data_IF_880452474602
#
_entry.id   IF_880452474602
#
_cell.length_a   1.000
_cell.length_b   1.000
_cell.length_c   1.000
_cell.angle_alpha   90.00
_cell.angle_beta   90.00
_cell.angle_gamma   90.00
#
_symmetry.space_group_name_H-M   'P 1'
#
loop_
_entity.id
_entity.type
_entity.pdbx_description
1 polymer ?
#
# COMPACT_ATOMS: atom_id res chain seq x y z
N UNK A 1 41.20 17.42 69.22
CA UNK A 1 39.91 17.81 70.40
C UNK A 1 39.55 18.42 68.51
N UNK A 2 38.19 17.94 68.24
CA UNK A 2 37.64 18.81 66.94
C UNK A 2 36.02 18.26 67.67
N UNK A 3 35.34 19.51 67.31
CA UNK A 3 33.71 19.30 68.11
C UNK A 3 32.97 19.06 66.31
N UNK A 4 32.28 17.90 66.60
CA UNK A 4 31.52 17.27 65.61
C UNK A 4 30.08 18.59 66.04
N UNK A 5 29.62 19.54 64.67
CA UNK A 5 28.33 20.16 64.58
C UNK A 5 27.30 18.90 63.72
N UNK A 6 26.46 18.25 64.35
CA UNK A 6 24.69 18.05 63.89
C UNK A 6 24.01 19.14 63.23
N UNK A 7 24.25 18.46 61.92
CA UNK A 7 22.97 19.20 61.18
C UNK A 7 21.51 18.39 60.91
N UNK A 8 20.75 19.11 61.71
CA UNK A 8 19.78 18.75 62.01
C UNK A 8 18.87 18.36 60.20
N UNK A 9 18.34 17.85 59.72
CA UNK A 9 17.82 17.58 58.35
C UNK A 9 15.99 17.86 58.54
N UNK A 10 15.91 18.89 58.61
CA UNK A 10 14.28 19.44 58.19
C UNK A 10 13.56 18.22 57.02
N UNK A 11 12.88 17.56 57.30
CA UNK A 11 11.76 16.59 56.51
C UNK A 11 10.78 17.73 56.12
N UNK A 12 10.57 18.47 54.92
CA UNK A 12 9.45 18.88 54.37
C UNK A 12 8.90 17.94 53.59
N UNK A 13 7.63 17.59 54.35
CA UNK A 13 6.29 16.39 53.79
C UNK A 13 5.40 17.64 52.63
N UNK A 14 6.47 17.87 51.55
CA UNK A 14 4.90 18.74 50.28
C UNK A 14 3.84 17.42 50.03
N UNK A 15 2.85 17.78 50.51
CA UNK A 15 1.80 17.23 49.86
C UNK A 15 1.40 17.30 48.63
N UNK A 16 1.75 16.86 47.41
CA UNK A 16 1.33 17.05 46.32
C UNK A 16 -0.03 16.04 46.15
N UNK A 17 -1.33 17.24 46.37
CA UNK A 17 -2.65 16.86 45.79
C UNK A 17 -2.55 16.37 44.16
N UNK A 18 -2.36 15.19 43.99
CA UNK A 18 -2.70 14.86 42.32
C UNK A 18 -4.15 15.11 42.07
N UNK A 19 -4.35 16.32 41.75
CA UNK A 19 -6.40 16.20 40.66
C UNK A 19 -6.39 15.33 39.53
N UNK A 20 -6.36 13.92 39.79
CA UNK A 20 -6.85 12.75 38.77
C UNK A 20 -7.91 14.11 38.58
N UNK A 21 -7.40 14.30 37.35
CA UNK A 21 -8.38 14.74 36.55
C UNK A 21 -9.54 13.45 35.26
N UNK A 22 -10.28 13.22 35.43
CA UNK A 22 -11.04 12.26 34.11
C UNK A 22 -9.54 12.38 32.67
N UNK A 23 -8.77 10.98 32.75
CA UNK A 23 -8.55 11.43 31.56
C UNK A 23 -9.37 10.29 31.08
N UNK A 24 -10.07 11.36 29.79
CA UNK A 24 -11.38 10.20 28.83
C UNK A 24 -10.42 9.66 28.01
N UNK A 25 -9.79 8.99 28.27
CA UNK A 25 -9.59 7.47 27.30
C UNK A 25 -10.60 7.61 25.86
N UNK A 26 -10.48 8.80 24.89
CA UNK A 26 -11.21 8.64 24.01
C UNK A 26 -10.63 7.02 23.25
N UNK A 27 -11.38 6.50 23.15
CA UNK A 27 -11.20 5.17 22.74
C UNK A 27 -10.89 5.71 20.89
N UNK A 28 -10.10 5.90 20.26
CA UNK A 28 -9.74 6.25 19.41
C UNK A 28 -9.83 4.82 18.53
N UNK A 29 -11.27 4.24 18.27
CA UNK A 29 -11.66 3.52 17.09
C UNK A 29 -10.93 2.95 15.85
N UNK A 30 -10.05 3.87 15.35
CA UNK A 30 -9.48 3.68 14.44
C UNK A 30 -8.02 2.94 14.82
N UNK A 31 -7.61 2.49 13.66
CA UNK A 31 -6.33 1.42 13.10
C UNK A 31 -5.35 2.09 13.63
N UNK A 32 -4.48 0.85 14.81
CA UNK A 32 -3.01 1.67 15.10
C UNK A 32 -2.23 1.78 13.76
N UNK A 33 -0.97 2.29 14.40
CA UNK A 33 0.15 2.56 13.24
C UNK A 33 0.68 1.00 13.23
N UNK A 34 0.56 -0.18 13.91
CA UNK A 34 0.98 -1.61 14.06
C UNK A 34 -0.11 -2.39 12.39
N UNK A 35 -1.54 -1.58 12.92
CA UNK A 35 -2.43 -1.91 11.83
C UNK A 35 -2.28 -2.11 10.64
N UNK A 36 -1.51 -0.75 10.69
CA UNK A 36 -1.53 0.01 9.23
C UNK A 36 -0.13 -0.71 8.60
N UNK A 37 0.76 -0.32 9.24
CA UNK A 37 2.17 -1.14 8.71
C UNK A 37 2.03 -2.81 8.16
N UNK A 38 1.18 -3.40 9.07
CA UNK A 38 0.57 -5.01 8.40
C UNK A 38 0.25 -5.25 7.42
N UNK A 39 -0.79 -4.25 6.80
CA UNK A 39 -1.56 -3.85 5.33
C UNK A 39 -0.66 -4.01 4.25
N UNK A 40 -1.33 -4.95 3.09
CA UNK A 40 -0.51 -5.52 1.97
C UNK A 40 0.45 -4.36 1.10
N UNK A 41 -0.75 -2.89 1.09
CA UNK A 41 0.00 -2.08 0.62
C UNK A 41 0.93 -1.11 1.40
N UNK A 42 1.31 -1.10 2.35
CA UNK A 42 2.05 -0.22 3.40
C UNK A 42 3.72 -1.36 3.08
N UNK A 43 2.97 -2.69 3.12
CA UNK A 43 4.57 -3.47 2.89
C UNK A 43 5.04 -3.53 1.50
N UNK A 44 3.87 -3.09 0.80
CA UNK A 44 4.65 -3.19 -0.54
C UNK A 44 4.16 -3.94 -1.87
N UNK A 45 3.10 -4.90 -1.20
CA UNK A 45 2.56 -6.22 -1.87
C UNK A 45 1.61 -5.10 -3.03
N UNK A 46 1.82 -5.94 -4.57
CA UNK A 46 0.86 -5.79 -5.35
C UNK A 46 0.02 -7.00 -5.48
N UNK A 47 -0.94 -7.00 -6.27
CA UNK A 47 -1.62 -8.42 -7.09
C UNK A 47 -0.77 -8.39 -8.44
N UNK A 48 -0.07 -9.37 -8.03
CA UNK A 48 0.34 -10.16 -8.92
C UNK A 48 -0.08 -10.36 -10.58
N UNK A 49 -0.99 -11.15 -10.26
CA UNK A 49 -2.05 -11.42 -11.59
C UNK A 49 -2.78 -10.57 -12.55
N UNK A 50 -2.73 -9.51 -11.65
CA UNK A 50 -3.31 -8.06 -12.14
C UNK A 50 -2.16 -7.28 -12.97
N UNK A 51 -1.02 -7.33 -12.54
CA UNK A 51 0.13 -7.20 -13.21
C UNK A 51 0.34 -8.27 -14.32
N UNK A 52 0.44 -9.08 -14.47
CA UNK A 52 0.54 -10.07 -15.76
C UNK A 52 -0.12 -9.55 -16.75
N UNK A 53 -1.56 -8.84 -16.13
CA UNK A 53 -2.87 -9.11 -17.13
C UNK A 53 -2.76 -7.45 -18.00
N UNK A 54 -2.33 -6.63 -16.66
CA UNK A 54 -1.90 -4.91 -17.30
C UNK A 54 -0.78 -5.19 -18.28
N UNK A 55 0.38 -5.95 -18.30
CA UNK A 55 1.13 -6.00 -19.02
C UNK A 55 0.83 -6.45 -20.63
N UNK A 56 -0.07 -7.56 -20.03
CA UNK A 56 -0.62 -8.35 -21.64
C UNK A 56 -1.88 -7.51 -22.61
N UNK A 57 -2.22 -6.60 -21.56
CA UNK A 57 -3.61 -5.85 -21.99
C UNK A 57 -3.16 -4.65 -22.48
N UNK A 58 -2.12 -4.03 -22.16
CA UNK A 58 -2.07 -2.42 -22.02
C UNK A 58 -1.29 -2.35 -23.50
N UNK A 59 -1.99 -1.35 -24.49
CA UNK A 59 -1.20 -0.87 -25.80
C UNK A 59 -0.21 0.00 -25.59
N UNK A 60 0.39 0.66 -24.73
CA UNK A 60 0.81 1.68 -24.58
C UNK A 60 1.49 2.18 -23.29
N UNK A 61 2.77 2.38 -22.69
CA UNK A 61 3.22 2.54 -21.87
C UNK A 61 2.36 3.29 -20.35
N UNK A 62 1.77 4.17 -21.23
CA UNK A 62 1.40 5.15 -20.26
C UNK A 62 -0.48 4.07 -20.06
N UNK A 63 -0.48 2.94 -20.43
CA UNK A 63 -1.97 2.47 -20.39
C UNK A 63 -1.48 1.36 -19.28
N UNK A 64 -0.18 0.93 -19.39
CA UNK A 64 0.49 -0.50 -18.33
C UNK A 64 0.77 0.90 -16.98
N UNK A 65 1.41 1.82 -16.79
CA UNK A 65 1.33 2.69 -15.70
C UNK A 65 0.31 2.94 -14.79
N UNK A 66 -0.61 3.80 -16.00
CA UNK A 66 -2.16 4.00 -15.09
C UNK A 66 -2.41 2.55 -14.49
N UNK A 67 -2.51 1.69 -15.46
CA UNK A 67 -2.80 0.59 -14.51
C UNK A 67 -2.33 -0.23 -13.53
N UNK A 68 -1.02 -0.39 -13.23
CA UNK A 68 -0.58 -0.75 -12.20
C UNK A 68 -0.68 0.43 -10.67
N UNK A 69 -0.99 1.87 -11.30
CA UNK A 69 -1.39 2.30 -10.26
C UNK A 69 -2.49 2.42 -9.60
N UNK A 70 -3.85 1.81 -10.65
CA UNK A 70 -4.70 1.46 -10.18
C UNK A 70 -4.98 0.03 -9.30
N UNK A 71 -4.10 -0.73 -9.64
CA UNK A 71 -3.85 -1.87 -9.13
C UNK A 71 -3.06 -1.83 -7.57
N UNK A 72 -2.65 -1.12 -7.71
CA UNK A 72 -1.09 -0.26 -6.56
C UNK A 72 -2.24 -0.19 -4.85
N UNK A 73 -1.93 -0.35 -3.94
CA UNK A 73 -2.36 -0.09 -3.01
C UNK A 73 -1.83 0.73 -1.93
N UNK A 74 -0.44 0.96 -1.96
CA UNK A 74 0.76 1.54 -1.61
C UNK A 74 -0.10 3.27 -1.55
N UNK A 75 0.78 3.67 -0.97
CA UNK A 75 1.08 5.52 -0.76
C UNK A 75 1.67 5.97 -1.92
N UNK A 76 2.99 5.41 -2.11
CA UNK A 76 3.48 6.01 -3.37
C UNK A 76 2.98 5.15 -4.99
N UNK A 77 3.43 6.35 -6.03
CA UNK A 77 3.20 6.16 -7.56
C UNK A 77 4.26 4.76 -8.00
N UNK A 78 3.42 3.77 -8.64
CA UNK A 78 4.64 2.87 -9.28
C UNK A 78 4.93 3.43 -10.61
N UNK A 79 6.48 3.83 -10.45
CA UNK A 79 7.49 4.38 -11.67
C UNK A 79 7.57 2.79 -12.37
N UNK A 80 7.75 3.41 -13.51
CA UNK A 80 8.25 1.80 -14.39
C UNK A 80 9.46 2.36 -15.32
N UNK A 81 10.90 1.57 -14.93
CA UNK A 81 12.20 1.48 -15.50
C UNK A 81 12.28 0.04 -16.18
N UNK A 82 12.42 0.80 -17.78
CA UNK A 82 13.00 -0.27 -18.81
C UNK A 82 14.23 -0.77 -19.14
N UNK A 83 15.20 -1.43 -19.56
CA UNK A 83 16.41 -1.41 -19.36
C UNK A 83 16.43 -2.84 -20.39
N UNK A 84 17.82 -2.59 -21.15
CA UNK A 84 18.53 -4.27 -21.86
C UNK A 84 20.03 -4.50 -21.16
N UNK A 85 19.47 -5.20 -20.62
CA UNK A 85 20.41 -5.77 -19.73
C UNK A 85 21.58 -7.31 -20.34
N UNK A 86 22.09 -7.37 -21.45
CA UNK A 86 23.63 -8.03 -21.61
C UNK A 86 22.74 -8.83 -22.96
N UNK A 87 21.61 -8.12 -24.00
CA UNK A 87 20.60 -8.93 -24.24
C UNK A 87 19.28 -9.19 -23.81
N UNK A 88 19.41 -8.67 -22.54
CA UNK A 88 17.88 -9.31 -21.80
C UNK A 88 16.90 -8.08 -21.33
N UNK A 89 15.90 -7.82 -22.05
CA UNK A 89 15.33 -6.81 -21.95
C UNK A 89 14.14 -7.18 -20.61
N UNK A 90 14.43 -6.04 -19.94
CA UNK A 90 13.76 -6.37 -18.54
C UNK A 90 13.15 -5.03 -17.85
N UNK A 91 11.80 -5.06 -17.77
CA UNK A 91 10.76 -4.08 -17.26
C UNK A 91 10.81 -3.84 -15.61
N UNK A 92 11.08 -2.68 -14.86
CA UNK A 92 10.98 -3.02 -13.49
C UNK A 92 9.99 -2.13 -13.26
N UNK A 93 9.31 -2.60 -11.95
CA UNK A 93 7.84 -1.49 -11.06
C UNK A 93 8.85 -1.24 -9.85
N UNK A 94 9.06 0.00 -9.78
CA UNK A 94 9.31 0.76 -8.53
C UNK A 94 8.43 1.08 -7.54
N UNK A 95 7.98 1.33 -6.52
CA UNK A 95 7.06 2.54 -5.71
C UNK A 95 8.17 3.61 -5.16
N UNK A 96 7.64 4.89 -5.78
CA UNK A 96 8.75 6.64 -5.28
C UNK A 96 7.77 6.61 -3.58
N UNK A 97 9.02 6.02 -2.94
CA UNK A 97 8.32 5.94 -0.90
C UNK A 97 8.67 7.61 -0.77
N UNK A 98 9.65 8.49 -1.68
CA UNK A 98 10.04 9.69 -0.94
C UNK A 98 8.93 10.70 -1.97
N UNK A 99 8.57 10.48 -3.28
CA UNK A 99 7.40 11.46 -4.01
C UNK A 99 7.81 12.41 -5.23
N UNK A 100 9.01 12.19 -5.29
CA UNK A 100 9.85 12.91 -6.21
C UNK A 100 9.60 12.72 -7.75
N UNK A 101 8.98 11.50 -7.69
CA UNK A 101 8.55 10.70 -9.29
C UNK A 101 10.19 10.73 -9.89
N UNK A 102 10.86 10.10 -9.28
CA UNK A 102 12.16 10.27 -9.91
C UNK A 102 12.50 8.17 -9.22
N UNK A 103 13.17 7.28 -9.89
CA UNK A 103 13.56 6.10 -9.61
C UNK A 103 15.01 6.36 -9.31
N UNK A 104 15.02 6.16 -7.67
CA UNK A 104 16.35 5.40 -6.48
C UNK A 104 16.30 4.48 -6.21
N UNK A 105 17.22 3.06 -6.46
CA UNK A 105 16.84 2.04 -6.18
C UNK A 105 16.98 2.10 -4.23
N UNK A 106 17.98 2.82 -4.14
CA UNK A 106 18.38 3.26 -2.72
C UNK A 106 17.29 4.08 -1.80
N UNK A 107 16.31 4.54 -2.28
CA UNK A 107 15.33 4.64 -1.67
C UNK A 107 13.95 4.92 -1.85
N UNK A 108 13.83 4.50 -3.14
CA UNK A 108 12.12 3.27 -3.63
C UNK A 108 12.14 1.71 -3.39
N UNK A 109 11.25 1.07 -3.82
CA UNK A 109 11.35 -0.42 -3.20
C UNK A 109 10.85 -0.70 -4.46
N UNK A 110 11.54 -1.66 -5.28
CA UNK A 110 11.36 -2.63 -6.23
C UNK A 110 10.06 -3.55 -5.91
N UNK A 111 9.08 -3.63 -6.61
CA UNK A 111 7.86 -4.31 -6.16
C UNK A 111 7.94 -5.83 -7.56
N UNK A 112 8.45 -5.33 -8.52
CA UNK A 112 8.68 -6.59 -9.36
C UNK A 112 9.61 -6.36 -10.75
N UNK A 113 9.66 -7.23 -11.43
CA UNK A 113 10.43 -7.47 -12.90
C UNK A 113 9.99 -8.57 -13.53
N UNK A 114 9.73 -7.94 -14.81
CA UNK A 114 9.50 -8.53 -16.03
C UNK A 114 10.92 -8.46 -17.44
N UNK A 115 10.97 -9.83 -17.41
CA UNK A 115 11.84 -10.32 -18.41
C UNK A 115 11.40 -10.96 -19.50
N UNK A 116 11.83 -10.64 -20.72
CA UNK A 116 11.81 -11.31 -22.19
C UNK A 116 12.79 -12.00 -22.26
N UNK A 117 11.96 -13.43 -22.69
CA UNK A 117 12.69 -14.82 -22.64
C UNK A 117 12.87 -15.10 -23.76
N UNK A 118 12.92 -14.11 -24.90
CA UNK A 118 12.39 -14.97 -26.66
C UNK A 118 10.99 -14.72 -26.42
N UNK A 119 10.75 -16.00 -26.25
CA UNK A 119 8.66 -16.32 -27.08
C UNK A 119 7.81 -16.03 -26.27
N UNK A 120 8.67 -16.39 -24.60
CA UNK A 120 7.89 -15.83 -22.85
C UNK A 120 8.32 -14.68 -22.83
N UNK A 121 7.55 -14.69 -21.59
CA UNK A 121 8.24 -13.44 -20.18
C UNK A 121 8.09 -13.78 -18.86
N UNK A 122 8.54 -13.85 -18.08
CA UNK A 122 8.84 -14.08 -16.71
C UNK A 122 8.87 -13.27 -16.06
N UNK A 123 7.52 -12.98 -15.09
CA UNK A 123 7.18 -11.82 -14.44
C UNK A 123 7.82 -12.54 -12.61
N UNK A 124 8.51 -12.01 -11.90
CA UNK A 124 9.13 -12.18 -10.84
C UNK A 124 8.76 -10.73 -9.68
N UNK A 125 7.99 -11.60 -8.53
CA UNK A 125 7.84 -10.46 -7.35
C UNK A 125 9.05 -10.17 -6.39
N UNK A 126 9.67 -8.70 -6.41
CA UNK A 126 10.55 -8.84 -5.47
C UNK A 126 10.22 -8.27 -4.32
N UNK A 127 11.09 -7.68 -3.13
CA UNK A 127 10.50 -7.42 -1.86
C UNK A 127 9.75 -8.49 -0.92
N UNK A 128 8.48 -7.75 -0.75
CA UNK A 128 7.45 -8.46 -0.58
C UNK A 128 6.89 -9.29 -1.00
N UNK A 129 7.32 -9.28 -2.63
CA UNK A 129 6.38 -10.09 -3.49
C UNK A 129 7.33 -11.08 -3.80
N UNK A 130 8.58 -11.25 -2.87
CA UNK A 130 9.36 -12.34 -3.69
C UNK A 130 8.77 -13.82 -3.85
N UNK A 131 7.66 -14.06 -3.07
CA UNK A 131 7.11 -14.86 -3.24
C UNK A 131 6.32 -15.67 -4.96
N UNK A 132 6.32 -14.95 -5.35
CA UNK A 132 5.38 -14.61 -6.91
C UNK A 132 6.45 -14.82 -7.58
N UNK A 133 6.42 -16.26 -9.04
CA UNK A 133 6.46 -16.04 -9.71
C UNK A 133 5.64 -16.80 -10.88
N UNK A 134 5.86 -16.09 -12.19
CA UNK A 134 4.78 -16.37 -13.06
C UNK A 134 5.50 -16.78 -14.90
N UNK A 135 5.30 -17.96 -15.43
CA UNK A 135 5.66 -17.11 -17.15
C UNK A 135 4.86 -17.68 -18.05
N UNK A 136 4.89 -16.18 -19.02
CA UNK A 136 3.54 -16.15 -20.01
C UNK A 136 3.87 -15.79 -21.55
N UNK A 137 3.43 -16.01 -21.95
CA UNK A 137 3.12 -15.41 -23.57
C UNK A 137 2.39 -14.11 -23.97
N UNK A 138 2.91 -13.41 -24.83
CA UNK A 138 2.16 -12.03 -24.94
C UNK A 138 2.93 -10.82 -24.43
N UNK A 139 2.85 -9.66 -24.81
CA UNK A 139 2.92 -8.60 -24.23
C UNK A 139 4.43 -7.90 -25.09
N UNK A 140 4.61 -8.87 -26.06
CA UNK A 140 5.85 -8.46 -26.68
C UNK A 140 6.10 -6.76 -27.11
N UNK A 141 5.26 -6.23 -27.20
CA UNK A 141 4.74 -4.86 -27.89
C UNK A 141 5.42 -3.91 -26.55
N UNK A 142 4.99 -4.07 -25.70
CA UNK A 142 5.81 -3.00 -24.27
C UNK A 142 6.79 -2.87 -24.42
N UNK A 143 7.49 -4.02 -24.49
CA UNK A 143 9.40 -4.59 -24.56
C UNK A 143 9.72 -3.61 -26.04
N UNK A 144 9.04 -3.75 -27.53
CA UNK A 144 9.25 -3.01 -28.31
C UNK A 144 9.27 -1.24 -28.45
N UNK A 145 8.25 -0.80 -27.27
CA UNK A 145 7.77 -0.01 -27.67
C UNK A 145 8.63 1.15 -26.59
N UNK A 146 9.06 0.38 -25.21
CA UNK A 146 9.85 1.11 -24.43
C UNK A 146 11.66 1.13 -24.65
N UNK A 147 11.93 -0.24 -25.39
CA UNK A 147 13.57 -0.03 -25.60
C UNK A 147 13.46 1.10 -27.11
N UNK A 148 12.32 1.35 -27.93
CA UNK A 148 12.77 2.43 -29.35
C UNK A 148 12.93 3.83 -28.83
N UNK A 149 11.67 3.77 -27.34
CA UNK A 149 11.80 5.18 -27.47
C UNK A 149 12.46 5.67 -26.74
N UNK A 150 14.26 5.03 -26.64
CA UNK A 150 15.22 5.43 -25.61
C UNK A 150 16.48 5.46 -25.75
N UNK A 151 16.44 5.47 -27.36
CA UNK A 151 18.59 5.52 -27.48
C UNK A 151 19.52 6.12 -27.16
N UNK A 152 19.03 7.07 -25.91
CA UNK A 152 19.66 8.89 -25.61
C UNK A 152 19.95 9.19 -24.41
N UNK A 153 19.94 7.88 -23.29
CA UNK A 153 20.32 8.13 -22.10
C UNK A 153 20.81 6.45 -21.21
N UNK A 154 22.15 6.44 -21.60
CA UNK A 154 22.97 5.47 -20.79
C UNK A 154 22.81 4.52 -20.35
N UNK A 155 22.24 3.38 -21.16
CA UNK A 155 22.36 1.93 -21.55
C UNK A 155 20.79 1.56 -20.83
N UNK A 156 19.50 2.58 -20.18
CA UNK A 156 18.31 2.77 -19.87
C UNK A 156 16.94 2.98 -21.02
N UNK A 157 16.50 2.21 -21.03
CA UNK A 157 15.56 1.65 -22.43
C UNK A 157 13.98 3.34 -22.18
N UNK A 158 13.65 3.18 -20.57
CA UNK A 158 12.55 4.09 -20.68
C UNK A 158 12.92 4.49 -19.25
N UNK A 159 12.43 5.26 -18.49
CA UNK A 159 11.57 5.90 -17.55
C UNK A 159 10.32 6.64 -17.30
N UNK A 160 9.72 6.19 -16.15
CA UNK A 160 8.29 7.14 -16.25
C UNK A 160 9.05 8.58 -16.39
N UNK A 161 8.45 9.27 -17.08
CA UNK A 161 8.56 10.62 -16.68
C UNK A 161 8.19 11.56 -15.64
N UNK A 162 8.98 11.77 -15.14
CA UNK A 162 8.67 13.15 -13.59
C UNK A 162 7.28 13.92 -14.12
N UNK A 163 7.57 14.68 -14.98
CA UNK A 163 6.21 16.03 -15.21
C UNK A 163 4.90 15.05 -15.29
N UNK A 164 4.58 13.52 -15.69
CA UNK A 164 3.64 12.76 -14.96
C UNK A 164 3.41 12.47 -13.64
N UNK A 165 4.04 12.88 -12.88
CA UNK A 165 3.43 12.02 -11.37
C UNK A 165 2.35 13.11 -10.91
N UNK A 166 2.06 14.48 -11.24
CA UNK A 166 1.20 14.84 -10.60
C UNK A 166 0.16 14.11 -11.23
N UNK A 167 -0.11 14.44 -12.60
CA UNK A 167 -1.26 13.77 -13.63
C UNK A 167 -1.40 12.21 -12.94
N UNK A 168 -0.47 11.41 -13.07
CA UNK A 168 -0.82 10.20 -12.21
C UNK A 168 -1.09 9.74 -10.88
N UNK A 169 -0.82 10.61 -10.07
CA UNK A 169 -1.60 10.95 -8.80
C UNK A 169 -3.43 11.20 -8.82
N UNK A 170 -3.62 12.19 -10.06
CA UNK A 170 -4.41 12.84 -9.73
C UNK A 170 -5.69 11.46 -10.43
N UNK A 171 -5.02 10.78 -11.41
CA UNK A 171 -5.66 9.56 -11.91
C UNK A 171 -6.13 8.80 -10.82
N UNK A 172 -5.05 8.32 -10.28
CA UNK A 172 -5.23 7.43 -9.28
C UNK A 172 -5.82 7.55 -8.01
N UNK A 173 -6.13 9.00 -7.78
CA UNK A 173 -7.21 9.22 -6.41
C UNK A 173 -8.37 9.33 -6.99
N UNK A 174 -8.77 9.46 -8.30
CA UNK A 174 -10.28 9.97 -9.07
C UNK A 174 -10.45 8.61 -8.90
N UNK A 175 -9.30 7.15 -9.46
CA UNK A 175 -9.79 5.97 -9.53
C UNK A 175 -10.68 5.25 -8.53
N UNK A 176 -9.59 5.86 -7.38
CA UNK A 176 -10.24 4.95 -5.93
C UNK A 176 -11.07 5.79 -5.12
N UNK A 177 -11.51 6.54 -5.52
CA UNK A 177 -12.84 7.15 -5.39
C UNK A 177 -13.92 6.99 -5.78
N UNK A 178 -14.15 5.57 -7.06
CA UNK A 178 -14.66 5.43 -7.77
C UNK A 178 -15.27 4.29 -7.66
N UNK A 179 -16.38 3.62 -7.74
CA UNK A 179 -17.02 2.60 -8.07
C UNK A 179 -16.35 1.38 -8.50
N UNK A 180 -15.40 1.65 -9.38
CA UNK A 180 -14.58 0.62 -9.67
C UNK A 180 -13.27 0.42 -9.02
N UNK A 181 -12.82 1.30 -7.87
CA UNK A 181 -12.22 0.36 -6.98
C UNK A 181 -12.67 0.04 -5.84
N UNK A 182 -13.73 0.45 -4.98
CA UNK A 182 -14.30 0.01 -3.87
C UNK A 182 -14.95 -1.12 -4.13
N UNK A 183 -15.90 -1.17 -5.20
CA UNK A 183 -16.55 -2.26 -5.61
C UNK A 183 -17.68 -2.93 -5.70
N UNK A 184 -18.73 -0.94 -5.84
CA UNK A 184 -19.92 -1.02 -6.31
C UNK A 184 -20.96 -2.32 -6.35
N UNK A 185 -21.78 -2.54 -7.35
CA UNK A 185 -22.42 -3.46 -8.16
C UNK A 185 -21.33 -4.73 -8.43
N UNK A 186 -20.10 -4.61 -9.20
CA UNK A 186 -19.13 -5.71 -9.46
C UNK A 186 -17.66 -5.62 -8.52
N UNK A 187 -17.17 -6.53 -8.82
CA UNK A 187 -16.12 -6.56 -7.80
C UNK A 187 -14.91 -5.66 -8.11
N UNK A 188 -15.00 -4.80 -7.02
CA UNK A 188 -13.87 -3.38 -7.40
C UNK A 188 -12.67 -4.41 -7.32
N UNK A 189 -11.38 -2.79 -7.51
CA UNK A 189 -10.38 -3.08 -7.40
C UNK A 189 -9.76 -3.93 -5.98
N UNK A 190 -10.31 -3.53 -4.80
CA UNK A 190 -10.21 -4.14 -3.67
C UNK A 190 -10.67 -5.83 -3.52
N UNK A 191 -11.77 -5.98 -3.75
CA UNK A 191 -11.83 -7.30 -3.43
C UNK A 191 -11.09 -8.24 -4.71
N UNK A 192 -10.58 -7.26 -5.63
CA UNK A 192 -10.05 -8.26 -6.60
C UNK A 192 -8.51 -8.73 -5.82
N UNK A 193 -7.64 -7.24 -5.04
CA UNK A 193 -6.76 -7.56 -4.16
C UNK A 193 -7.00 -8.43 -3.26
N UNK A 194 -7.91 -8.06 -2.48
CA UNK A 194 -8.21 -9.01 -1.24
C UNK A 194 -8.29 -10.75 -1.63
N UNK A 195 -9.07 -11.24 -2.75
CA UNK A 195 -9.12 -12.40 -3.03
C UNK A 195 -8.34 -13.05 -3.59
N UNK A 196 -6.73 -12.17 -4.34
CA UNK A 196 -5.48 -12.71 -4.43
C UNK A 196 -4.71 -12.74 -3.26
N UNK A 197 -4.54 -11.85 -2.13
CA UNK A 197 -3.54 -12.32 -0.99
C UNK A 197 -4.35 -13.36 -0.49
N UNK A 198 -5.33 -13.62 -0.31
CA UNK A 198 -6.22 -14.56 0.30
C UNK A 198 -5.46 -16.16 -0.05
N UNK A 199 -5.35 -16.12 -1.51
CA UNK A 199 -5.52 -17.48 -2.51
C UNK A 199 -3.62 -17.79 -2.02
N UNK A 200 -2.56 -15.92 -2.09
CA UNK A 200 -1.60 -16.44 -2.01
C UNK A 200 -0.93 -16.46 -0.43
N UNK A 201 -1.99 -16.42 0.60
CA UNK A 201 -1.89 -16.75 1.99
C UNK A 201 -2.03 -18.34 1.98
N UNK A 202 -2.83 -19.05 1.38
CA UNK A 202 -3.24 -20.01 1.37
C UNK A 202 -2.85 -21.16 0.94
N UNK A 203 -2.23 -20.73 -0.30
CA UNK A 203 -1.28 -21.86 -1.21
C UNK A 203 0.47 -21.85 -1.04
N UNK A 204 0.05 -20.69 -0.47
CA UNK A 204 2.22 -19.98 0.17
C UNK A 204 2.32 -19.29 1.40
N UNK A 205 1.74 -19.95 2.09
CA UNK A 205 1.52 -19.61 3.83
C UNK A 205 2.80 -18.97 4.01
N UNK A 206 3.95 -20.00 4.38
CA UNK A 206 5.76 -19.76 5.09
C UNK A 206 6.30 -18.83 4.05
N UNK A 207 6.24 -18.99 2.48
CA UNK A 207 6.67 -18.02 1.80
C UNK A 207 6.54 -16.11 1.61
N UNK A 208 5.17 -16.51 1.71
CA UNK A 208 4.34 -15.28 1.87
C UNK A 208 4.38 -14.34 2.95
N UNK A 209 4.43 -15.18 4.13
CA UNK A 209 5.09 -14.79 5.49
C UNK A 209 6.40 -14.47 5.24
N UNK A 210 7.41 -14.92 5.00
CA UNK A 210 8.79 -14.74 4.91
C UNK A 210 8.92 -13.76 4.27
N UNK A 211 8.61 -13.51 3.16
CA UNK A 211 9.25 -12.45 2.21
C UNK A 211 8.32 -11.05 2.70
N UNK A 212 6.83 -10.93 3.34
CA UNK A 212 6.55 -9.90 4.06
C UNK A 212 7.35 -9.37 5.10
N UNK A 213 8.54 -10.62 6.04
CA UNK A 213 9.00 -9.69 7.05
C UNK A 213 10.74 -9.40 6.28
N UNK A 214 11.05 -9.93 5.63
CA UNK A 214 12.41 -9.66 4.62
C UNK A 214 12.09 -8.08 3.45
N UNK A 215 11.65 -7.46 4.03
CA UNK A 215 11.35 -5.70 3.25
C UNK A 215 12.57 -4.94 3.23
N UNK A 216 13.00 -4.05 1.94
CA UNK A 216 13.94 -4.33 1.41
C UNK A 216 14.17 -2.51 2.33
N UNK A 217 15.48 -2.41 2.83
CA UNK A 217 16.13 -0.85 3.44
C UNK A 217 15.39 -0.02 3.44
N UNK A 218 14.75 0.55 2.53
CA UNK A 218 14.01 2.05 2.00
C UNK A 218 12.85 1.51 2.36
N UNK A 219 12.23 0.48 2.39
CA UNK A 219 11.10 0.57 2.87
C UNK A 219 10.85 0.04 4.38
N UNK A 220 11.75 -0.34 5.26
CA UNK A 220 11.61 -0.45 6.39
C UNK A 220 11.79 1.42 6.97
N UNK A 221 12.85 1.88 6.25
CA UNK A 221 12.66 3.48 6.60
C UNK A 221 11.80 4.30 6.35
N UNK A 222 11.20 3.66 5.05
CA UNK A 222 9.29 4.27 4.78
C UNK A 222 8.61 4.10 6.15
N UNK A 223 8.05 2.64 6.42
CA UNK A 223 7.55 2.56 7.48
C UNK A 223 7.59 3.64 8.57
N UNK A 224 8.98 3.41 9.02
CA UNK A 224 9.29 3.44 10.46
C UNK A 224 9.55 5.34 10.10
N UNK A 225 9.44 6.14 9.35
CA UNK A 225 9.34 7.39 9.45
C UNK A 225 7.52 7.88 9.32
N UNK A 226 6.65 6.95 8.87
CA UNK A 226 5.31 6.92 8.99
C UNK A 226 4.77 6.73 10.03
N UNK A 227 5.11 5.99 10.71
CA UNK A 227 5.20 5.67 12.10
C UNK A 227 5.20 6.86 13.07
N UNK A 228 6.45 6.92 12.76
CA UNK A 228 7.06 8.23 13.91
C UNK A 228 6.00 9.63 13.72
N UNK A 229 6.11 9.71 12.64
CA UNK A 229 5.37 11.14 11.99
C UNK A 229 3.73 11.03 12.05
N UNK A 230 3.45 9.61 13.00
CA UNK A 230 1.74 9.66 12.33
C UNK A 230 1.23 10.11 10.73
N UNK A 231 1.98 10.35 9.74
CA UNK A 231 1.15 10.58 8.51
C UNK A 231 0.97 9.37 8.23
N UNK A 232 0.39 8.17 8.60
CA UNK A 232 -0.11 7.27 7.98
C UNK A 232 -1.90 7.59 8.42
N UNK A 233 -2.00 8.52 9.11
CA UNK A 233 -3.22 8.89 9.71
C UNK A 233 -4.07 9.82 8.54
N UNK A 234 -3.06 10.71 8.03
CA UNK A 234 -3.60 11.33 7.09
C UNK A 234 -3.16 11.01 5.70
N UNK A 235 -2.47 10.06 5.42
CA UNK A 235 -2.64 9.51 3.86
C UNK A 235 -3.88 9.49 3.76
N UNK A 236 -3.98 10.06 2.16
CA UNK A 236 -5.36 10.02 1.53
C UNK A 236 -5.00 8.72 0.85
N UNK A 237 -4.75 7.61 1.14
CA UNK A 237 -4.36 6.20 0.38
C UNK A 237 -5.44 5.55 -0.09
N UNK A 238 -6.63 6.17 0.15
CA UNK A 238 -7.95 5.19 0.09
C UNK A 238 -7.86 3.89 0.70
N UNK A 239 -8.53 3.11 0.40
CA UNK A 239 -8.91 1.71 1.03
C UNK A 239 -7.90 0.73 0.41
N UNK A 240 -7.03 0.47 1.56
CA UNK A 240 -6.23 -0.62 1.45
C UNK A 240 -6.96 -1.86 1.96
N UNK A 241 -6.36 -3.27 1.22
CA UNK A 241 -6.52 -4.50 1.74
C UNK A 241 -6.57 -4.80 2.94
N UNK A 242 -7.71 -4.93 3.57
CA UNK A 242 -7.04 -5.48 5.03
C UNK A 242 -7.28 -4.38 5.99
N UNK A 243 -7.05 -3.00 5.55
CA UNK A 243 -7.07 -2.07 6.59
C UNK A 243 -8.66 -1.07 6.67
N UNK A 244 -9.30 -1.39 5.15
CA UNK A 244 -10.53 -0.66 5.22
C UNK A 244 -11.64 -1.43 6.11
N UNK A 245 -11.36 -3.03 6.97
CA UNK A 245 -12.38 -3.10 7.56
C UNK A 245 -12.56 -2.51 8.97
N UNK A 246 -11.55 -1.77 9.11
CA UNK A 246 -11.36 -1.05 10.25
C UNK A 246 -12.28 0.14 10.09
N UNK A 247 -12.15 0.47 9.10
CA UNK A 247 -12.36 2.41 8.96
C UNK A 247 -13.86 2.18 8.92
N UNK A 248 -14.84 1.05 8.42
CA UNK A 248 -16.17 1.20 8.41
C UNK A 248 -17.31 0.31 9.62
N UNK A 249 -16.75 0.60 10.52
CA UNK A 249 -17.67 0.31 11.83
C UNK A 249 -18.34 1.49 12.22
N UNK A 250 -19.44 2.27 11.11
CA UNK A 250 -20.27 2.79 10.69
C UNK A 250 -21.16 2.63 11.87
N UNK A 251 -21.71 2.62 13.29
CA UNK A 251 -22.86 1.84 13.77
C UNK A 251 -23.98 1.95 12.96
N UNK A 252 -24.60 0.79 13.53
CA UNK A 252 -26.22 0.95 12.31
C UNK A 252 -26.51 1.45 14.11
N UNK A 253 -26.98 2.48 14.00
CA UNK A 253 -27.97 2.82 14.69
C UNK A 253 -29.40 1.87 14.77
N UNK A 254 -29.47 1.05 15.56
CA UNK A 254 -30.46 0.37 15.48
C UNK A 254 -31.75 0.96 16.20
N UNK A 255 -32.63 1.69 15.33
CA UNK A 255 -33.67 2.18 15.55
C UNK A 255 -34.50 0.93 16.84
N UNK A 256 -34.20 1.36 17.54
CA UNK A 256 -35.56 0.48 18.36
C UNK A 256 -37.08 1.15 18.22
N UNK A 257 -37.84 0.36 18.26
CA UNK A 257 -38.85 0.43 18.57
C UNK A 257 -40.04 1.57 18.40
N UNK A 258 -40.74 0.92 17.05
CA UNK A 258 -41.87 1.66 16.52
C UNK A 258 -42.88 0.51 17.13
N UNK A 259 -43.60 0.90 18.09
CA UNK A 259 -44.97 0.34 18.52
C UNK A 259 -46.01 -0.19 17.76
N UNK A 260 -46.12 -1.65 17.40
CA UNK A 260 -47.44 -1.41 16.83
C UNK A 260 -48.46 -1.47 17.56
N UNK A 261 -49.81 0.09 16.94
CA UNK A 261 -51.09 -0.13 17.82
C UNK A 261 -51.75 -1.09 17.06
N UNK A 262 -52.51 -2.07 17.70
CA UNK A 262 -53.26 -2.57 17.62
C UNK A 262 -54.42 -1.95 17.42
N UNK A 263 -55.52 -1.47 16.41
CA UNK A 263 -56.90 -1.45 16.48
C UNK A 263 -57.91 -2.56 15.37
N UNK A 264 -58.46 -3.16 16.61
CA UNK A 264 -59.77 -3.62 15.96
C UNK A 264 -60.92 -2.67 15.37
N UNK A 265 -61.47 -3.98 15.05
CA UNK A 265 -62.95 -3.54 14.85
C UNK A 265 -63.31 -3.27 13.24
N UNK A 266 -64.49 -3.73 12.82
CA UNK A 266 -65.37 -3.13 12.16
C UNK A 266 -66.23 -4.31 11.28
N UNK A 267 -66.98 -5.33 11.83
CA UNK A 267 -68.22 -5.97 10.77
C UNK A 267 -68.89 -5.20 9.62
N UNK A 268 -68.96 -5.50 9.16
CA UNK A 268 -70.48 -5.25 8.41
C UNK A 268 -69.97 -6.38 6.71
#
# INVERSE_FOLDING_TARGET
MGKRKRMSMSLVLGSSMMVAGPVMAGCSTGPSAADWAATEGAIGRINMDEVEEAFKKSKTVEQFEKRLNEIYEGDGLVLVRAKDEAGQRVIEGYEDLNNDNDIVPEQDDLLFTITNEGDSNSLRGEGANRHYRSSFGGGNFLFTYLLFSSFSRGGYGYYTPRDRGTRMRTERTNYRNSPAYSGGRSAGQVQKNSAYYSRQRASNSSAYTSAGRQLSPARQSYIGTQRTSGAFKSSNTGVRSGFGKFGGGGGRASGAGGAQKIIGRGRW
#
